data_IF_281540061229
#
_entry.id   IF_281540061229
#
_cell.length_a   1.000
_cell.length_b   1.000
_cell.length_c   1.000
_cell.angle_alpha   90.00
_cell.angle_beta   90.00
_cell.angle_gamma   90.00
#
_symmetry.space_group_name_H-M   'P 1'
#
loop_
_entity.id
_entity.type
_entity.pdbx_description
1 polymer ?
#
# COMPACT_ATOMS: atom_id res chain seq x y z
N UNK A 1 18.86 34.50 1.73
CA UNK A 1 17.40 33.90 2.40
C UNK A 1 16.92 33.20 0.64
N UNK A 2 17.14 31.81 0.67
CA UNK A 2 15.77 31.01 -0.34
C UNK A 2 16.20 29.75 0.10
N UNK A 3 15.62 29.86 1.39
CA UNK A 3 15.14 27.99 1.86
C UNK A 3 13.60 27.75 0.85
N UNK A 4 14.66 27.11 -0.45
CA UNK A 4 13.65 26.40 -1.51
C UNK A 4 12.69 25.22 -0.87
N UNK A 5 11.59 25.66 -1.01
CA UNK A 5 10.38 25.21 -0.35
C UNK A 5 10.34 23.82 -1.46
N UNK A 6 10.71 22.67 -0.89
CA UNK A 6 11.08 21.38 -0.96
C UNK A 6 9.39 20.87 -0.94
N UNK A 7 8.75 20.77 -1.52
CA UNK A 7 7.14 20.48 -1.84
C UNK A 7 7.27 19.19 -0.89
N UNK A 8 6.49 19.12 0.59
CA UNK A 8 6.39 18.31 1.31
C UNK A 8 5.64 17.07 1.17
N UNK A 9 4.46 17.69 0.13
CA UNK A 9 3.89 16.27 -0.50
C UNK A 9 4.59 15.21 -1.12
N UNK A 10 5.76 15.48 -1.90
CA UNK A 10 6.70 14.35 -2.70
C UNK A 10 7.17 13.48 -1.94
N UNK A 11 7.73 13.38 -0.88
CA UNK A 11 8.30 12.20 -0.01
C UNK A 11 7.55 11.44 0.86
N UNK A 12 6.05 12.41 1.09
CA UNK A 12 4.99 11.38 1.64
C UNK A 12 4.22 10.07 0.77
N UNK A 13 4.21 10.82 -0.28
CA UNK A 13 3.73 10.40 -1.49
C UNK A 13 4.27 9.05 -1.89
N UNK A 14 6.06 9.69 -1.55
CA UNK A 14 7.04 8.27 -1.49
C UNK A 14 6.93 7.69 -1.06
N UNK A 15 6.57 7.69 0.49
CA UNK A 15 6.88 6.70 1.65
C UNK A 15 5.56 6.24 2.04
N UNK A 16 4.35 6.51 1.32
CA UNK A 16 3.53 6.14 1.61
C UNK A 16 2.81 4.78 0.11
N UNK A 17 3.68 5.09 -0.71
CA UNK A 17 3.38 4.01 -1.79
C UNK A 17 4.82 3.41 -1.33
N UNK A 18 5.62 3.26 -0.78
CA UNK A 18 6.47 2.10 0.01
C UNK A 18 6.16 1.20 1.05
N UNK A 19 5.33 1.96 1.67
CA UNK A 19 4.14 1.33 2.43
C UNK A 19 2.84 0.50 1.75
N UNK A 20 2.39 0.73 0.71
CA UNK A 20 1.56 0.14 -0.20
C UNK A 20 2.11 -0.89 -0.82
N UNK A 21 3.45 -1.15 -1.25
CA UNK A 21 3.85 -2.18 -1.76
C UNK A 21 3.97 -3.35 -0.74
N UNK A 22 4.56 -2.39 0.18
CA UNK A 22 5.00 -3.33 1.41
C UNK A 22 3.61 -4.04 1.78
N UNK A 23 2.44 -3.69 1.98
CA UNK A 23 1.45 -3.94 2.87
C UNK A 23 0.91 -5.09 1.72
N UNK A 24 0.86 -4.36 0.35
CA UNK A 24 0.12 -5.47 -0.65
C UNK A 24 1.33 -6.83 -0.67
N UNK A 25 2.44 -6.72 -0.79
CA UNK A 25 3.76 -7.81 -0.86
C UNK A 25 3.29 -8.52 0.78
N UNK A 26 2.89 -8.36 1.65
CA UNK A 26 2.92 -8.70 2.66
C UNK A 26 0.89 -9.95 2.98
N UNK A 27 -0.01 -9.12 2.12
CA UNK A 27 -1.17 -9.44 2.02
C UNK A 27 -1.07 -11.01 1.17
N UNK A 28 -0.20 -10.27 -0.41
CA UNK A 28 -0.18 -11.90 -1.16
C UNK A 28 0.34 -12.63 -0.56
N UNK A 29 1.26 -12.30 0.32
CA UNK A 29 2.67 -13.43 0.82
C UNK A 29 1.33 -14.28 1.94
N UNK A 30 1.08 -13.52 2.91
CA UNK A 30 0.13 -14.65 3.74
C UNK A 30 -0.95 -15.30 3.03
N UNK A 31 -1.61 -14.59 1.87
CA UNK A 31 -2.74 -15.69 1.59
C UNK A 31 -2.42 -16.60 0.36
N UNK A 32 -1.18 -16.07 0.09
CA UNK A 32 0.02 -17.75 -0.81
C UNK A 32 -0.22 -18.41 0.10
N UNK A 33 0.05 -18.50 1.51
CA UNK A 33 0.59 -19.58 2.17
C UNK A 33 -0.55 -19.77 3.40
N UNK A 34 -1.75 -18.83 3.29
CA UNK A 34 -2.41 -19.55 3.61
C UNK A 34 -4.05 -19.63 3.01
N UNK A 35 -3.97 -20.46 1.79
CA UNK A 35 -4.90 -20.73 0.97
C UNK A 35 -5.67 -21.92 1.17
N UNK A 36 -6.41 -22.45 2.10
CA UNK A 36 -6.31 -23.95 2.47
C UNK A 36 -8.10 -24.55 1.61
N UNK A 37 -8.56 -23.04 1.04
CA UNK A 37 -10.34 -23.21 0.26
C UNK A 37 -9.52 -22.91 -1.33
N UNK A 38 -8.28 -23.15 -1.66
CA UNK A 38 -8.12 -23.25 -3.35
C UNK A 38 -8.91 -22.33 -4.02
N UNK A 39 -8.94 -21.25 -3.25
CA UNK A 39 -9.01 -19.58 -4.07
C UNK A 39 -8.40 -18.74 -4.85
N UNK A 40 -6.74 -18.81 -4.37
CA UNK A 40 -6.23 -18.33 -5.39
C UNK A 40 -5.02 -19.10 -6.12
N UNK A 41 -4.70 -20.57 -5.52
CA UNK A 41 -3.90 -21.72 -6.50
C UNK A 41 -4.65 -23.05 -5.72
N UNK A 42 -4.39 -24.28 -7.00
CA UNK A 42 -4.81 -25.35 -6.72
C UNK A 42 -3.58 -26.31 -7.72
N UNK A 43 -4.12 -27.71 -6.88
CA UNK A 43 -2.70 -28.41 -8.45
C UNK A 43 -3.68 -28.73 -9.24
N UNK A 44 -4.68 -28.63 -9.36
CA UNK A 44 -5.81 -29.08 -10.73
C UNK A 44 -6.33 -28.25 -11.16
N UNK A 45 -6.55 -27.13 -10.83
CA UNK A 45 -7.14 -25.76 -11.28
C UNK A 45 -5.94 -24.40 -11.81
N UNK A 46 -4.66 -24.77 -11.69
CA UNK A 46 -3.78 -23.42 -11.60
C UNK A 46 -3.95 -22.60 -10.62
N UNK A 47 -3.58 -21.27 -11.31
CA UNK A 47 -3.51 -20.11 -10.08
C UNK A 47 -4.77 -19.00 -10.68
N UNK A 48 -5.87 -18.63 -9.65
CA UNK A 48 -6.04 -17.26 -10.29
C UNK A 48 -5.64 -15.96 -9.55
N UNK A 49 -4.50 -15.60 -11.28
CA UNK A 49 -3.85 -14.50 -11.07
C UNK A 49 -4.86 -13.27 -10.80
N UNK A 50 -5.91 -13.38 -11.04
CA UNK A 50 -6.89 -12.29 -11.23
C UNK A 50 -7.11 -12.08 -9.74
N UNK A 51 -7.59 -12.99 -8.99
CA UNK A 51 -8.15 -12.60 -7.94
C UNK A 51 -6.45 -12.82 -6.60
N UNK A 52 -5.45 -13.24 -7.17
CA UNK A 52 -3.98 -12.85 -6.32
C UNK A 52 -4.08 -11.66 -6.46
N UNK A 53 -3.75 -11.10 -7.67
CA UNK A 53 -3.71 -9.45 -7.76
C UNK A 53 -4.63 -7.91 -7.32
N UNK A 54 -5.61 -8.42 -7.44
CA UNK A 54 -6.51 -8.13 -6.53
C UNK A 54 -6.62 -7.75 -5.12
N UNK A 55 -6.11 -8.99 -4.48
CA UNK A 55 -5.35 -8.87 -2.99
C UNK A 55 -4.57 -7.62 -2.67
N UNK A 56 -3.78 -8.15 -3.80
CA UNK A 56 -2.56 -7.29 -3.52
C UNK A 56 -2.78 -5.72 -4.21
N UNK A 57 -3.78 -5.28 -4.97
CA UNK A 57 -3.98 -4.35 -5.00
C UNK A 57 -4.52 -3.52 -3.90
N UNK A 58 -5.36 -4.20 -3.48
CA UNK A 58 -6.65 -4.04 -2.68
C UNK A 58 -5.62 -3.18 -1.05
N UNK A 59 -4.70 -4.64 -0.86
CA UNK A 59 -3.61 -4.52 0.13
C UNK A 59 -3.14 -3.46 0.15
N UNK A 60 -2.24 -2.82 -0.90
CA UNK A 60 -1.30 -1.21 -1.55
C UNK A 60 -2.15 -0.38 -1.38
N UNK A 61 -3.41 -0.37 -1.51
CA UNK A 61 -4.24 0.39 -1.66
C UNK A 61 -4.50 1.28 -0.11
N UNK A 62 -4.82 0.10 0.53
CA UNK A 62 -5.35 0.55 1.86
C UNK A 62 -3.72 0.97 3.01
N UNK A 63 -2.65 0.25 2.77
CA UNK A 63 -1.01 0.88 2.96
C UNK A 63 -0.97 2.13 2.64
N UNK A 64 -1.47 2.21 1.84
CA UNK A 64 -1.18 4.04 1.03
C UNK A 64 -1.80 4.70 1.57
N UNK A 65 -3.28 4.50 1.54
CA UNK A 65 -4.20 5.79 1.57
C UNK A 65 -4.18 5.79 3.48
N UNK A 66 -3.70 4.51 4.18
CA UNK A 66 -3.19 4.63 5.65
C UNK A 66 -2.51 5.25 6.28
N UNK A 67 -1.17 5.52 5.41
CA UNK A 67 -0.36 6.29 5.64
C UNK A 67 -0.23 7.30 5.28
N UNK A 68 -0.80 8.04 4.05
CA UNK A 68 -1.29 9.04 3.00
C UNK A 68 -2.00 10.06 4.52
N UNK A 69 -3.66 9.80 4.62
CA UNK A 69 -4.07 10.03 5.16
C UNK A 69 -3.58 11.09 6.62
N UNK A 70 -3.37 10.00 7.46
CA UNK A 70 -2.78 10.56 8.65
C UNK A 70 -1.05 11.64 9.07
N UNK A 71 -0.22 11.45 7.53
CA UNK A 71 0.61 12.37 7.15
C UNK A 71 0.02 13.60 6.94
N UNK A 72 -0.67 13.25 5.94
CA UNK A 72 -1.98 14.71 5.03
C UNK A 72 -2.09 15.34 6.46
N UNK A 73 -2.92 14.83 7.37
CA UNK A 73 -3.86 15.55 8.47
C UNK A 73 -2.74 16.08 9.45
N UNK A 74 -1.06 15.54 10.11
CA UNK A 74 -0.07 16.05 10.34
C UNK A 74 0.40 17.40 10.03
N UNK A 75 0.58 16.78 8.46
CA UNK A 75 1.07 18.09 7.84
C UNK A 75 0.22 19.34 7.89
N UNK A 76 -1.14 19.43 7.85
CA UNK A 76 -2.16 20.68 7.68
C UNK A 76 -1.64 21.40 8.97
N UNK A 77 -2.37 20.44 10.35
CA UNK A 77 -1.88 20.66 11.82
C UNK A 77 -0.79 21.16 12.00
N UNK A 78 0.47 20.73 11.15
CA UNK A 78 1.81 21.72 11.83
C UNK A 78 2.04 22.98 10.70
N UNK A 79 1.22 23.32 9.78
CA UNK A 79 1.43 24.33 8.95
C UNK A 79 1.17 25.71 10.41
N UNK A 80 2.24 26.07 10.55
CA UNK A 80 2.30 27.47 11.08
C UNK A 80 1.12 28.71 10.22
N UNK A 81 0.58 29.45 10.59
CA UNK A 81 -0.21 30.51 9.84
C UNK A 81 0.31 31.12 9.18
#
# INVERSE_FOLDING_TARGET
>A
MIRGRRNPWKPILIISACVGFVVAGLLMWVAWEHNPQCEIHCAEQGIDWVYWLTLGAGGGLLGFFGCLLPAGVLMLLCRKP
#
